data_IF_308058351243
#
_entry.id   IF_308058351243
#
_cell.length_a   1.000
_cell.length_b   1.000
_cell.length_c   1.000
_cell.angle_alpha   90.00
_cell.angle_beta   90.00
_cell.angle_gamma   90.00
#
_symmetry.space_group_name_H-M   'P 1'
#
loop_
_entity.id
_entity.type
_entity.pdbx_description
1 polymer ?
#
# COMPACT_ATOMS: atom_id res chain seq x y z
N UNK A 1 8.06 -4.10 -5.13
CA UNK A 1 7.70 -3.62 -6.71
C UNK A 1 6.74 -4.42 -6.57
N UNK A 2 5.39 -4.06 -7.42
CA UNK A 2 4.24 -5.18 -7.41
C UNK A 2 3.56 -4.87 -8.95
N UNK A 3 3.02 -5.31 -9.56
CA UNK A 3 2.45 -5.39 -10.97
C UNK A 3 0.74 -5.56 -11.12
N UNK A 4 0.19 -5.68 -12.55
CA UNK A 4 -0.96 -6.13 -12.43
C UNK A 4 -0.63 -7.60 -12.68
N UNK A 5 -2.15 -8.12 -11.70
CA UNK A 5 -1.93 -9.84 -11.22
C UNK A 5 -1.19 -10.13 -9.50
N UNK A 6 -0.21 -9.18 -9.04
CA UNK A 6 0.21 -9.41 -7.87
C UNK A 6 -1.12 -9.41 -6.64
N UNK A 7 -0.30 -10.04 -5.90
CA UNK A 7 -1.32 -10.42 -4.64
C UNK A 7 -0.26 -9.42 -3.28
N UNK A 8 -1.36 -8.86 -2.74
CA UNK A 8 -0.70 -7.80 -1.42
C UNK A 8 -1.02 -7.81 -0.46
N UNK A 9 -0.18 -7.84 0.76
CA UNK A 9 -0.88 -7.73 1.67
C UNK A 9 -1.66 -6.66 2.20
N UNK A 10 -2.31 -6.31 3.25
CA UNK A 10 -3.10 -5.09 3.57
C UNK A 10 -2.81 -4.84 4.87
N UNK A 11 -1.81 -3.96 5.45
CA UNK A 11 -1.30 -3.26 6.65
C UNK A 11 -2.34 -2.53 7.67
N UNK A 12 -3.44 -2.55 7.11
CA UNK A 12 -4.04 -1.41 8.00
C UNK A 12 -5.99 -2.23 8.34
N UNK A 13 -6.56 -2.12 9.26
CA UNK A 13 -7.66 -2.12 9.87
C UNK A 13 -9.14 -1.72 9.20
N UNK A 14 -9.03 -1.89 7.91
CA UNK A 14 -10.23 -1.73 6.99
C UNK A 14 -10.97 -3.34 7.19
N UNK A 15 -10.50 -4.13 7.12
CA UNK A 15 -11.27 -5.44 7.13
C UNK A 15 -10.45 -6.16 6.06
N UNK A 16 -10.09 -5.82 5.41
CA UNK A 16 -9.25 -6.32 3.57
C UNK A 16 -8.14 -7.24 4.79
N UNK A 17 -8.03 -8.50 4.20
CA UNK A 17 -6.67 -8.99 4.38
C UNK A 17 -5.62 -9.29 3.34
N UNK A 18 -6.50 -9.28 2.04
CA UNK A 18 -5.46 -9.46 0.97
C UNK A 18 -5.94 -8.53 -0.42
N UNK A 19 -5.22 -7.88 -1.15
CA UNK A 19 -5.78 -7.41 -2.39
C UNK A 19 -5.29 -7.68 -3.62
N UNK A 20 -5.45 -7.82 -4.75
CA UNK A 20 -4.71 -8.32 -6.16
C UNK A 20 -4.88 -6.83 -6.92
N UNK A 21 -3.87 -6.59 -7.23
CA UNK A 21 -3.45 -5.22 -7.82
C UNK A 21 -4.46 -5.47 -9.93
N UNK A 22 -5.21 -4.40 -9.80
CA UNK A 22 -5.80 -4.45 -11.28
C UNK A 22 -4.42 -3.62 -12.26
N UNK A 23 -4.46 -2.28 -11.94
CA UNK A 23 -3.97 -1.79 -12.34
C UNK A 23 -2.73 -0.59 -11.42
N UNK A 24 -1.86 -0.39 -11.94
CA UNK A 24 -0.69 0.77 -11.79
C UNK A 24 -1.12 1.74 -11.63
N UNK A 25 -1.30 2.89 -11.21
CA UNK A 25 -2.11 4.57 -11.74
C UNK A 25 -0.89 5.65 -11.79
N UNK A 26 -0.44 6.52 -12.44
CA UNK A 26 0.67 6.93 -12.13
C UNK A 26 1.29 7.42 -13.82
N UNK A 27 0.61 6.93 -14.74
CA UNK A 27 1.40 7.32 -15.74
C UNK A 27 0.66 6.23 -16.96
N UNK A 28 0.87 6.40 -18.49
CA UNK A 28 0.92 5.70 -19.57
C UNK A 28 1.53 4.76 -19.61
N UNK A 29 2.50 4.28 -19.46
CA UNK A 29 3.17 2.65 -19.28
C UNK A 29 3.43 2.26 -18.12
N UNK A 30 3.07 2.95 -16.87
CA UNK A 30 3.41 1.96 -15.90
C UNK A 30 3.30 0.78 -15.17
N UNK A 31 3.96 0.03 -15.10
CA UNK A 31 3.89 -1.26 -15.11
C UNK A 31 4.60 -1.75 -13.48
N UNK A 32 4.76 -0.86 -12.97
CA UNK A 32 5.21 -1.07 -12.02
C UNK A 32 5.02 -0.43 -10.59
N UNK A 33 4.31 -0.75 -9.23
CA UNK A 33 4.52 0.18 -8.19
C UNK A 33 5.40 0.12 -7.35
N UNK A 34 6.19 1.23 -7.67
CA UNK A 34 6.51 1.04 -5.80
C UNK A 34 6.69 1.59 -4.62
N UNK A 35 7.33 1.51 -3.55
CA UNK A 35 6.95 2.56 -2.30
C UNK A 35 6.20 3.80 -2.38
N UNK A 36 4.99 4.36 -2.28
CA UNK A 36 4.21 5.53 -2.14
C UNK A 36 3.22 5.82 -3.43
N UNK A 37 3.53 4.34 -5.01
CA UNK A 37 3.09 4.36 -5.33
C UNK A 37 1.70 3.59 -5.14
N UNK A 38 0.83 4.37 -5.96
CA UNK A 38 -0.51 4.54 -5.82
C UNK A 38 -1.37 2.84 -7.27
N UNK A 39 -2.11 2.21 -6.39
CA UNK A 39 -3.05 1.44 -7.28
C UNK A 39 -4.45 1.03 -7.24
N UNK A 40 -4.44 0.57 -8.33
CA UNK A 40 -6.08 -0.03 -8.23
C UNK A 40 -6.23 -1.50 -7.88
N UNK A 41 -6.88 -2.27 -6.63
CA UNK A 41 -7.26 -3.16 -6.49
C UNK A 41 -8.16 -4.03 -6.05
N UNK A 42 -8.83 -5.41 -6.29
CA UNK A 42 -10.12 -6.03 -5.93
C UNK A 42 -9.50 -6.79 -4.61
N UNK A 43 -10.10 -6.68 -3.55
CA UNK A 43 -10.55 -7.16 -2.66
C UNK A 43 -10.60 -8.81 -2.52
N UNK A 44 -9.48 -9.68 -2.29
CA UNK A 44 -9.84 -11.23 -2.27
C UNK A 44 -10.10 -11.56 -1.05
N UNK A 45 -9.65 -11.26 0.15
CA UNK A 45 -9.57 -11.73 1.28
C UNK A 45 -10.22 -10.38 2.53
N UNK A 46 -11.31 -11.19 3.02
CA UNK A 46 -11.83 -9.78 4.04
C UNK A 46 -12.26 -10.11 5.04
N UNK A 47 -12.05 -9.66 6.24
CA UNK A 47 -12.87 -10.09 7.43
C UNK A 47 -14.49 -9.32 7.40
N UNK A 48 -15.35 -10.03 7.56
CA UNK A 48 -16.73 -9.73 8.20
C UNK A 48 -16.93 -8.05 8.61
N UNK A 49 -17.63 -7.89 8.15
CA UNK A 49 -18.23 -6.50 8.98
C UNK A 49 -17.17 -5.20 9.07
N UNK A 50 -15.87 -5.40 8.16
CA UNK A 50 -15.14 -4.56 7.61
C UNK A 50 -15.45 -3.01 6.80
N UNK A 51 -14.85 -2.12 6.73
CA UNK A 51 -15.11 -1.19 5.77
C UNK A 51 -15.23 -1.48 4.40
N UNK A 52 -14.36 -2.49 3.94
CA UNK A 52 -14.40 -3.03 2.49
C UNK A 52 -14.62 -4.28 2.66
N UNK A 53 -15.70 -4.91 1.76
CA UNK A 53 -15.60 -6.41 1.70
C UNK A 53 -14.84 -7.24 0.11
N UNK A 54 -15.01 -8.50 0.24
CA UNK A 54 -14.52 -9.12 -0.91
C UNK A 54 -14.98 -8.91 -1.84
N UNK A 55 -14.14 -8.81 -2.59
CA UNK A 55 -14.73 -8.34 -4.15
C UNK A 55 -14.83 -6.86 -4.45
N UNK A 56 -14.84 -5.89 -3.57
CA UNK A 56 -14.40 -4.56 -3.45
C UNK A 56 -13.49 -3.60 -4.42
N UNK A 57 -13.49 -3.12 -5.16
CA UNK A 57 -12.60 -2.74 -6.38
C UNK A 57 -11.89 -1.07 -4.84
N UNK A 58 -10.76 -1.15 -5.10
CA UNK A 58 -9.98 -0.26 -4.13
C UNK A 58 -8.90 0.61 -4.58
N UNK A 59 -8.74 1.62 -4.27
CA UNK A 59 -7.75 2.32 -4.18
C UNK A 59 -6.77 1.94 -3.06
N UNK A 60 -5.17 1.75 -3.80
CA UNK A 60 -4.46 1.45 -2.42
C UNK A 60 -2.94 1.87 -2.76
N UNK A 61 -1.85 2.09 -1.68
CA UNK A 61 -0.60 2.73 -1.74
C UNK A 61 0.12 1.95 -1.07
N UNK A 62 1.32 1.78 -1.83
CA UNK A 62 2.29 0.31 -1.25
C UNK A 62 2.85 1.04 -0.31
N UNK A 63 3.00 0.24 0.67
CA UNK A 63 3.40 0.40 1.94
C UNK A 63 5.08 0.09 2.35
N UNK A 64 4.76 -1.29 1.91
CA UNK A 64 6.08 -2.11 2.14
C UNK A 64 6.45 -3.10 0.79
N UNK A 65 8.04 -3.25 0.33
CA UNK A 65 8.11 -4.22 -1.07
C UNK A 65 9.42 -4.67 -0.39
N UNK A 66 8.94 -6.14 -0.89
CA UNK A 66 10.34 -7.29 -0.93
C UNK A 66 11.43 -7.07 -1.68
N UNK A 67 11.30 -6.23 -2.40
CA UNK A 67 11.96 -5.82 -3.39
C UNK A 67 13.20 -4.63 -2.82
N UNK A 68 14.17 -4.61 -2.71
CA UNK A 68 15.50 -4.00 -2.43
C UNK A 68 15.59 -2.68 -3.45
N UNK A 69 15.40 -1.72 -2.57
CA UNK A 69 15.32 -0.28 -2.99
C UNK A 69 16.71 0.34 -2.77
N UNK A 70 17.26 1.58 -3.32
CA UNK A 70 18.15 2.50 -3.31
C UNK A 70 17.58 3.27 -2.93
N UNK A 71 18.09 4.18 -1.34
CA UNK A 71 18.08 5.57 -1.10
C UNK A 71 18.59 6.41 -1.82
N UNK A 72 18.25 7.90 -2.06
CA UNK A 72 19.22 9.00 -2.51
C UNK A 72 20.12 8.83 -1.31
N UNK A 73 20.95 8.60 -0.13
CA UNK A 73 21.73 8.86 0.69
C UNK A 73 22.78 7.81 0.46
N UNK A 74 22.57 6.53 -0.67
CA UNK A 74 23.02 5.44 -0.84
C UNK A 74 22.89 4.25 0.07
N UNK A 75 21.69 4.06 1.33
CA UNK A 75 21.90 3.33 1.71
C UNK A 75 20.60 1.91 1.14
N UNK A 76 20.45 1.04 1.40
CA UNK A 76 19.24 -0.13 0.67
C UNK A 76 18.06 -0.25 1.95
N UNK A 77 17.44 -0.40 1.28
CA UNK A 77 16.08 -0.98 2.28
C UNK A 77 15.44 -2.06 1.69
N UNK A 78 14.44 -3.46 2.28
CA UNK A 78 13.88 -4.09 1.83
C UNK A 78 12.77 -4.86 3.28
N UNK A 79 11.84 -4.71 2.68
CA UNK A 79 10.88 -5.49 3.84
C UNK A 79 10.44 -6.71 3.29
N UNK A 80 10.36 -7.49 4.76
CA UNK A 80 9.99 -8.62 4.18
C UNK A 80 8.54 -9.76 3.80
N UNK A 81 7.86 -8.43 3.44
CA UNK A 81 6.46 -8.53 2.66
C UNK A 81 6.21 -7.36 1.53
N UNK A 82 5.00 -8.00 1.21
CA UNK A 82 4.38 -6.43 0.19
C UNK A 82 3.36 -5.67 1.00
N UNK A 83 3.30 -4.94 1.25
CA UNK A 83 2.04 -4.20 1.49
C UNK A 83 1.33 -2.80 1.42
N UNK A 84 0.25 -3.16 1.59
CA UNK A 84 -0.39 -1.65 1.06
C UNK A 84 -1.45 -1.09 1.93
N UNK A 85 -1.81 -0.24 2.13
CA UNK A 85 -2.91 0.57 2.69
C UNK A 85 -4.11 0.89 2.04
N UNK A 86 -5.26 0.74 2.05
CA UNK A 86 -6.04 1.30 1.21
C UNK A 86 -6.64 2.88 1.67
N UNK A 87 -6.70 3.31 0.34
CA UNK A 87 -6.61 5.21 0.54
C UNK A 87 -8.08 5.43 -0.08
N UNK A 88 -8.66 6.78 0.04
CA UNK A 88 -9.32 6.98 -0.60
C UNK A 88 -9.62 7.50 -1.62
N UNK A 89 -10.66 8.55 -2.80
CA UNK A 89 -9.53 9.20 -4.27
C UNK A 89 -9.20 10.41 -3.60
N UNK A 90 -8.92 10.88 -1.88
CA UNK A 90 -7.88 11.79 -1.90
C UNK A 90 -6.96 11.71 -1.02
N UNK A 91 -6.59 10.16 -1.07
CA UNK A 91 -4.89 9.64 -0.92
C UNK A 91 -5.23 9.74 0.47
N UNK A 92 -6.71 9.62 1.14
CA UNK A 92 -6.61 9.68 2.72
C UNK A 92 -7.02 7.86 3.68
N UNK A 93 -6.11 7.40 4.36
CA UNK A 93 -6.09 6.25 4.77
C UNK A 93 -7.59 5.77 5.40
N UNK A 94 -8.20 4.85 4.48
CA UNK A 94 -9.53 4.83 4.87
C UNK A 94 -10.02 3.77 6.26
N UNK A 95 -8.88 2.95 6.64
CA UNK A 95 -8.66 2.68 8.23
C UNK A 95 -8.22 3.78 9.63
N UNK A 96 -8.47 3.38 10.53
CA UNK A 96 -7.95 4.47 11.98
C UNK A 96 -6.48 3.65 12.30
N UNK A 97 -5.77 2.33 12.04
CA UNK A 97 -4.64 1.88 12.45
C UNK A 97 -4.15 1.46 11.15
N UNK A 98 -2.60 1.74 11.22
CA UNK A 98 -1.68 0.69 10.44
C UNK A 98 -0.71 -0.05 11.34
N UNK A 99 -0.79 -1.42 10.47
CA UNK A 99 0.16 -2.74 11.42
C UNK A 99 1.44 -2.74 10.74
N UNK A 100 2.46 -2.55 11.67
CA UNK A 100 3.94 -2.69 11.44
C UNK A 100 4.38 -1.23 10.64
N UNK A 101 5.63 -1.76 10.35
CA UNK A 101 6.71 -0.72 9.75
C UNK A 101 5.92 -0.13 8.40
N UNK A 102 6.26 0.79 7.93
CA UNK A 102 6.01 1.98 6.37
C UNK A 102 7.50 2.31 6.30
N UNK A 103 7.48 2.61 4.61
CA UNK A 103 8.71 3.47 4.20
C UNK A 103 8.44 5.16 4.16
N UNK A 104 9.51 5.73 4.77
CA UNK A 104 9.35 7.06 5.43
C UNK A 104 9.51 7.87 3.70
N UNK A 105 9.33 7.27 2.90
CA UNK A 105 9.53 7.84 1.49
C UNK A 105 7.79 7.90 1.12
N UNK A 106 6.89 7.44 2.07
CA UNK A 106 5.53 7.95 1.87
C UNK A 106 5.41 9.68 2.40
N UNK A 107 6.43 10.03 2.84
CA UNK A 107 6.12 11.59 3.52
C UNK A 107 6.53 11.98 2.15
N UNK A 108 7.57 12.25 1.19
CA UNK A 108 7.69 12.85 -0.32
C UNK A 108 7.00 12.69 -1.11
N UNK A 109 5.67 11.58 -0.94
CA UNK A 109 4.27 11.21 -1.58
C UNK A 109 2.99 11.75 -1.06
N UNK A 110 3.38 12.90 -0.08
CA UNK A 110 2.30 13.66 0.56
C UNK A 110 1.30 12.64 1.39
N UNK A 111 1.43 10.91 2.07
CA UNK A 111 1.33 10.45 2.45
C UNK A 111 1.50 10.56 4.11
N UNK A 112 1.37 11.85 4.57
CA UNK A 112 1.64 12.18 6.00
C UNK A 112 0.64 11.59 7.14
N UNK A 113 -0.77 11.44 6.45
CA UNK A 113 -1.53 10.30 7.57
C UNK A 113 -1.52 9.39 7.48
N UNK A 114 -0.95 8.73 7.02
CA UNK A 114 -0.56 7.09 6.79
C UNK A 114 0.80 7.24 7.64
N UNK A 115 1.59 7.73 7.74
CA UNK A 115 2.85 8.18 8.30
C UNK A 115 2.39 8.44 9.92
N UNK A 116 1.46 9.30 10.11
CA UNK A 116 1.07 9.19 11.70
C UNK A 116 0.50 8.24 12.10
N UNK A 117 -0.43 7.72 11.66
CA UNK A 117 -0.63 6.44 11.98
C UNK A 117 -0.38 5.10 12.36
N UNK A 118 1.16 5.07 11.90
CA UNK A 118 1.95 3.99 11.42
C UNK A 118 2.95 4.21 13.09
N UNK A 119 3.16 2.50 13.23
CA UNK A 119 3.65 2.28 14.71
C UNK A 119 5.29 2.70 14.52
N UNK A 120 5.81 2.55 13.15
CA UNK A 120 7.20 3.03 13.07
C UNK A 120 7.14 2.87 11.38
N UNK A 121 7.93 3.58 11.42
CA UNK A 121 8.71 4.69 9.87
C UNK A 121 10.03 4.38 9.82
N UNK A 122 9.87 3.13 8.97
CA UNK A 122 11.72 3.03 8.77
C UNK A 122 12.41 3.81 7.26
#
# INVERSE_FOLDING_TARGET
MIQAESKVKVADNTGAREIKCIKVLGGTRKRYARIGDTFIATVKEANPGGVVKKSDVVKAVLVRSKKTFRRPDGSYIRFDDNAAVIIDTQNNPRGTRIFGPVARELRDKNFMKIISLSPEVI
#
